data_IF_554912830744
#
_entry.id   IF_554912830744
#
_cell.length_a   1.000
_cell.length_b   1.000
_cell.length_c   1.000
_cell.angle_alpha   90.00
_cell.angle_beta   90.00
_cell.angle_gamma   90.00
#
_symmetry.space_group_name_H-M   'P 1'
#
loop_
_entity.id
_entity.type
_entity.pdbx_description
1 polymer ?
#
# COMPACT_ATOMS: atom_id res chain seq x y z
N UNK A 1 13.26 -45.83 9.91
CA UNK A 1 13.57 -44.15 9.55
C UNK A 1 12.34 -44.10 8.37
N UNK A 2 11.46 -43.44 7.71
CA UNK A 2 10.88 -43.24 6.63
C UNK A 2 11.60 -42.49 6.21
N UNK A 3 12.14 -42.07 5.31
CA UNK A 3 13.02 -41.22 4.16
C UNK A 3 11.83 -40.36 3.65
N UNK A 4 11.72 -39.15 3.98
CA UNK A 4 10.76 -38.26 3.30
C UNK A 4 11.67 -37.68 2.40
N UNK A 5 11.16 -37.92 1.17
CA UNK A 5 11.92 -37.28 -0.06
C UNK A 5 11.46 -35.60 -0.68
N UNK A 6 12.36 -34.92 0.52
CA UNK A 6 11.78 -32.96 -0.21
C UNK A 6 12.47 -33.14 -1.84
N UNK A 7 11.16 -33.11 -2.03
CA UNK A 7 11.04 -32.20 -3.50
C UNK A 7 11.19 -31.17 -3.40
N UNK A 8 12.54 -30.48 -3.94
CA UNK A 8 12.66 -29.11 -3.95
C UNK A 8 12.09 -29.02 -5.63
N UNK A 9 11.37 -28.11 -5.68
CA UNK A 9 10.90 -27.60 -7.25
C UNK A 9 11.45 -26.46 -7.48
N UNK A 10 12.23 -26.71 -8.24
CA UNK A 10 13.35 -26.13 -8.81
C UNK A 10 12.89 -25.07 -9.76
N UNK A 11 12.02 -23.96 -10.00
CA UNK A 11 11.72 -23.36 -10.53
C UNK A 11 12.43 -22.74 -11.74
N UNK A 12 12.71 -23.60 -12.37
CA UNK A 12 13.72 -23.59 -13.67
C UNK A 12 12.93 -24.12 -14.85
N UNK A 13 12.27 -23.56 -15.57
CA UNK A 13 11.46 -24.03 -16.35
C UNK A 13 10.64 -22.60 -16.84
N UNK A 14 10.79 -21.92 -17.99
CA UNK A 14 10.04 -21.09 -18.69
C UNK A 14 8.75 -20.89 -18.99
N UNK A 15 8.09 -20.97 -17.81
CA UNK A 15 6.70 -20.25 -18.05
C UNK A 15 5.88 -18.76 -18.33
N UNK A 16 6.51 -18.96 -19.83
CA UNK A 16 5.79 -18.01 -20.83
C UNK A 16 4.52 -17.46 -20.19
N UNK A 17 4.41 -16.31 -18.72
CA UNK A 17 3.29 -15.66 -18.28
C UNK A 17 2.88 -15.19 -19.96
N UNK A 18 1.43 -15.66 -20.29
CA UNK A 18 0.48 -14.88 -21.28
C UNK A 18 -0.45 -14.26 -20.11
N UNK A 19 0.49 -13.04 -20.12
CA UNK A 19 -0.36 -12.12 -19.20
C UNK A 19 -1.13 -11.87 -20.41
N UNK A 20 -2.33 -12.13 -19.92
CA UNK A 20 -3.70 -11.48 -21.29
C UNK A 20 -3.73 -10.50 -20.31
N UNK A 21 -3.02 -9.26 -21.14
CA UNK A 21 -3.26 -8.00 -20.90
C UNK A 21 -4.64 -7.99 -21.36
N UNK A 22 -5.77 -7.96 -20.72
CA UNK A 22 -7.20 -7.57 -21.13
C UNK A 22 -6.78 -5.97 -21.10
N UNK A 23 -6.37 -5.18 -22.22
CA UNK A 23 -6.94 -4.10 -21.80
C UNK A 23 -7.83 -3.25 -21.55
N UNK A 24 -7.87 -3.52 -20.36
CA UNK A 24 -9.42 -3.22 -19.58
C UNK A 24 -8.57 -1.41 -19.53
N UNK A 25 -8.70 -0.65 -20.49
CA UNK A 25 -8.96 0.84 -20.56
C UNK A 25 -9.47 1.10 -19.60
N UNK A 26 -9.15 1.95 -18.38
CA UNK A 26 -10.11 2.57 -17.19
C UNK A 26 -11.20 3.33 -18.01
N UNK A 27 -12.15 3.53 -19.04
CA UNK A 27 -12.44 4.46 -19.60
C UNK A 27 -13.55 4.69 -18.21
N UNK A 28 -13.25 5.90 -17.38
CA UNK A 28 -14.13 7.37 -16.95
C UNK A 28 -15.49 6.87 -17.38
N UNK A 29 -16.52 6.67 -16.57
CA UNK A 29 -17.88 6.84 -16.86
C UNK A 29 -18.06 7.65 -16.85
N UNK A 30 -18.13 8.40 -17.78
CA UNK A 30 -18.71 9.94 -17.45
C UNK A 30 -20.13 10.31 -17.63
N UNK A 31 -20.42 10.22 -16.01
CA UNK A 31 -21.84 10.22 -16.02
C UNK A 31 -22.35 11.59 -15.89
N UNK A 32 -23.61 11.65 -16.57
CA UNK A 32 -24.31 12.47 -16.72
C UNK A 32 -24.69 13.13 -15.46
N UNK A 33 -24.66 14.60 -14.69
CA UNK A 33 -25.60 14.83 -13.80
C UNK A 33 -26.81 14.73 -14.52
N UNK A 34 -27.79 14.47 -13.34
CA UNK A 34 -28.97 15.02 -13.52
C UNK A 34 -29.48 15.81 -12.23
N UNK A 35 -29.73 17.12 -12.24
CA UNK A 35 -29.35 18.09 -11.38
C UNK A 35 -30.97 17.97 -10.53
N UNK A 36 -30.91 17.51 -9.13
CA UNK A 36 -31.78 17.35 -7.88
C UNK A 36 -31.83 17.86 -6.74
N UNK A 37 -31.79 19.30 -6.60
CA UNK A 37 -32.13 20.26 -5.36
C UNK A 37 -32.70 19.50 -4.46
N UNK A 38 -31.42 19.05 -3.63
CA UNK A 38 -32.12 18.82 -2.13
C UNK A 38 -31.12 19.15 -0.92
N UNK A 39 -31.44 20.08 0.22
CA UNK A 39 -30.70 20.57 1.05
C UNK A 39 -31.31 19.90 2.13
N UNK A 40 -29.92 19.21 2.19
CA UNK A 40 -29.87 18.74 4.21
C UNK A 40 -28.11 18.87 5.13
N UNK A 41 -28.47 19.95 5.84
CA UNK A 41 -27.62 19.75 6.69
C UNK A 41 -26.40 19.49 7.65
N UNK A 42 -25.22 20.45 7.58
CA UNK A 42 -24.15 20.28 7.62
C UNK A 42 -23.99 19.07 9.30
N UNK A 43 -23.50 17.90 9.91
CA UNK A 43 -23.09 17.87 11.23
C UNK A 43 -21.24 18.36 11.24
N UNK A 44 -21.14 19.61 12.26
CA UNK A 44 -20.32 19.07 13.23
C UNK A 44 -17.99 19.28 12.24
N UNK A 45 -17.65 20.27 12.26
CA UNK A 45 -16.58 20.90 12.16
C UNK A 45 -15.85 19.90 13.00
N UNK A 46 -15.20 18.98 12.72
CA UNK A 46 -13.99 18.02 13.62
C UNK A 46 -12.68 18.60 13.32
N UNK A 47 -11.86 19.41 14.08
CA UNK A 47 -10.59 20.25 14.40
C UNK A 47 -9.65 19.31 14.12
N UNK A 48 -9.08 18.74 12.55
CA UNK A 48 -7.69 18.83 12.41
C UNK A 48 -6.55 19.54 13.25
N UNK A 49 -6.15 19.28 14.17
CA UNK A 49 -4.64 19.74 14.54
C UNK A 49 -3.71 19.11 13.66
N UNK A 50 -3.50 20.34 12.31
CA UNK A 50 -2.26 20.02 11.82
C UNK A 50 -0.88 20.51 12.26
N UNK A 51 -0.13 20.03 13.17
CA UNK A 51 1.12 20.44 13.03
C UNK A 51 1.77 19.07 11.85
N UNK A 52 1.32 19.81 10.71
CA UNK A 52 2.13 19.14 9.27
C UNK A 52 4.07 19.29 9.89
N UNK A 53 4.60 18.63 10.31
CA UNK A 53 6.01 18.06 9.89
C UNK A 53 5.87 18.87 8.66
N UNK A 54 7.19 19.89 8.43
CA UNK A 54 7.37 20.49 7.36
C UNK A 54 8.11 19.30 6.27
N UNK A 55 8.59 18.14 6.71
CA UNK A 55 9.25 17.51 5.78
C UNK A 55 8.38 16.38 5.08
N UNK A 56 8.33 16.21 4.03
CA UNK A 56 7.75 15.19 3.37
C UNK A 56 7.52 13.93 3.72
N UNK A 57 6.79 13.64 3.61
CA UNK A 57 6.01 12.24 4.65
C UNK A 57 6.74 11.03 3.94
N UNK A 58 7.21 11.16 2.23
CA UNK A 58 7.70 10.38 1.84
C UNK A 58 8.79 9.70 2.51
N UNK A 59 9.88 10.81 3.05
CA UNK A 59 11.06 10.86 3.64
C UNK A 59 10.81 10.29 5.32
N UNK A 60 10.17 10.26 5.89
CA UNK A 60 9.58 9.78 7.29
C UNK A 60 10.36 8.49 7.73
N UNK A 61 11.03 7.98 8.69
CA UNK A 61 11.30 6.35 8.82
C UNK A 61 9.74 5.48 8.29
N UNK A 62 10.35 4.41 8.28
CA UNK A 62 8.89 3.11 8.04
C UNK A 62 9.42 2.18 8.97
N UNK A 63 8.64 1.86 9.67
CA UNK A 63 8.79 1.22 10.59
C UNK A 63 7.69 0.05 10.92
N UNK A 64 7.06 0.12 9.30
CA UNK A 64 6.55 -1.47 8.71
C UNK A 64 7.35 -2.72 8.17
N UNK A 65 8.31 -2.62 9.47
CA UNK A 65 10.05 -3.22 9.09
C UNK A 65 10.11 -4.14 10.25
N UNK A 66 10.29 -5.51 10.52
CA UNK A 66 10.14 -6.74 11.28
C UNK A 66 11.69 -5.88 12.32
N UNK A 67 11.75 -5.89 13.40
CA UNK A 67 12.90 -5.29 14.10
C UNK A 67 13.09 -3.95 14.73
N UNK A 68 11.82 -3.02 14.31
CA UNK A 68 11.93 -1.73 14.19
C UNK A 68 10.89 -0.88 15.86
N UNK A 69 10.45 -1.72 16.14
CA UNK A 69 9.59 -2.08 17.68
C UNK A 69 10.50 -0.79 18.54
N UNK A 70 10.27 0.09 19.06
CA UNK A 70 10.83 0.87 20.46
C UNK A 70 12.21 1.61 19.58
N UNK A 71 11.94 1.85 18.72
CA UNK A 71 12.62 3.30 17.88
C UNK A 71 11.96 4.48 18.28
N UNK A 72 13.16 5.68 18.70
CA UNK A 72 12.74 6.83 18.68
C UNK A 72 12.31 7.54 17.18
N UNK A 73 11.04 7.17 16.81
CA UNK A 73 10.52 8.00 15.79
C UNK A 73 10.71 9.50 15.40
N UNK A 74 10.75 10.12 16.44
CA UNK A 74 10.77 11.76 16.46
C UNK A 74 12.31 11.82 15.91
N UNK A 75 13.01 11.84 16.88
CA UNK A 75 14.73 11.89 16.62
C UNK A 75 15.38 11.30 15.53
N UNK A 76 14.83 9.93 14.76
CA UNK A 76 14.95 9.56 13.48
C UNK A 76 14.44 10.60 12.55
N UNK A 77 13.66 10.77 12.42
CA UNK A 77 13.12 11.65 11.43
C UNK A 77 13.78 13.17 11.53
N UNK A 78 13.73 13.44 12.45
CA UNK A 78 14.75 14.94 12.45
C UNK A 78 15.93 14.86 11.90
N UNK A 79 16.60 13.66 12.60
CA UNK A 79 18.56 13.11 12.13
C UNK A 79 18.00 13.47 10.50
N UNK A 80 17.22 12.68 10.10
CA UNK A 80 16.98 11.69 8.19
C UNK A 80 16.52 13.39 7.59
N UNK A 81 15.80 14.56 8.42
CA UNK A 81 15.14 15.99 7.66
C UNK A 81 16.92 16.40 7.52
N UNK A 82 17.59 16.34 8.50
CA UNK A 82 18.39 17.83 8.61
C UNK A 82 19.77 16.80 7.60
N UNK A 83 19.72 15.82 7.92
CA UNK A 83 20.85 15.29 6.44
C UNK A 83 20.68 15.12 5.26
N UNK A 84 19.03 15.06 4.87
CA UNK A 84 18.80 15.40 3.29
C UNK A 84 18.31 16.86 3.15
N UNK A 85 18.04 17.70 3.98
CA UNK A 85 17.28 18.49 3.18
C UNK A 85 18.45 20.12 2.68
N UNK A 86 18.07 20.23 0.93
CA UNK A 86 18.75 20.79 0.87
C UNK A 86 19.24 20.19 -0.55
N UNK A 87 19.28 18.98 -0.60
CA UNK A 87 19.69 18.02 -1.44
C UNK A 87 18.37 17.44 -2.86
N UNK A 88 19.18 17.55 -4.05
CA UNK A 88 18.11 17.38 -5.17
C UNK A 88 17.39 16.17 -4.89
N UNK A 89 17.90 15.24 -4.07
CA UNK A 89 16.60 14.22 -3.87
C UNK A 89 15.84 14.52 -3.04
N UNK A 90 15.72 15.54 -2.45
CA UNK A 90 14.72 16.03 -1.19
C UNK A 90 13.78 16.57 -1.87
N UNK A 91 14.44 17.55 -2.88
CA UNK A 91 13.69 18.28 -3.71
C UNK A 91 12.59 17.52 -4.69
N UNK A 92 13.41 16.32 -5.02
CA UNK A 92 12.56 15.24 -6.03
C UNK A 92 11.53 14.62 -5.28
N UNK A 93 12.09 14.32 -4.13
CA UNK A 93 10.94 14.26 -3.07
C UNK A 93 9.35 14.91 -2.35
N UNK A 94 9.99 15.98 -2.40
CA UNK A 94 8.97 17.39 -2.03
C UNK A 94 8.15 17.36 -3.27
N UNK A 95 8.28 16.99 -4.81
CA UNK A 95 7.44 17.12 -5.47
C UNK A 95 7.03 15.80 -5.82
N UNK A 96 7.32 14.81 -5.31
CA UNK A 96 6.45 13.21 -5.36
C UNK A 96 5.30 13.59 -4.92
N UNK A 97 6.17 14.26 -3.07
CA UNK A 97 5.00 14.57 -2.28
C UNK A 97 3.40 15.56 -2.00
N UNK A 98 3.96 16.19 -3.42
CA UNK A 98 2.68 17.15 -3.91
C UNK A 98 2.08 16.50 -4.81
N UNK A 99 2.67 15.60 -5.67
CA UNK A 99 1.89 14.89 -6.75
C UNK A 99 1.22 14.05 -6.03
N UNK A 100 1.10 12.98 -4.94
CA UNK A 100 0.62 12.07 -4.03
C UNK A 100 -0.66 13.00 -3.26
N UNK A 101 -0.19 14.32 -2.71
CA UNK A 101 -1.27 14.94 -2.39
C UNK A 101 -2.22 15.41 -3.05
N UNK A 102 -2.00 15.77 -4.17
CA UNK A 102 -2.98 16.15 -5.19
C UNK A 102 -3.94 14.91 -5.35
N UNK A 103 -3.25 13.60 -5.40
CA UNK A 103 -4.32 12.65 -5.82
C UNK A 103 -5.19 12.40 -5.06
N UNK A 104 -4.64 12.27 -3.57
CA UNK A 104 -5.68 12.12 -2.39
C UNK A 104 -6.56 13.03 -2.52
N UNK A 105 -6.18 14.14 -2.80
CA UNK A 105 -7.41 15.31 -2.92
C UNK A 105 -8.63 15.09 -3.59
N UNK A 106 -7.80 14.36 -5.13
CA UNK A 106 -8.89 14.09 -6.46
C UNK A 106 -9.34 13.20 -6.20
N UNK A 107 -9.16 11.72 -4.92
CA UNK A 107 -9.53 10.73 -4.75
C UNK A 107 -10.68 11.27 -3.56
N UNK A 108 -10.45 11.98 -2.65
CA UNK A 108 -11.24 12.35 -1.38
C UNK A 108 -12.88 13.37 -2.30
N UNK A 109 -12.52 13.96 -3.53
CA UNK A 109 -13.56 14.73 -3.75
C UNK A 109 -14.37 13.51 -4.88
N UNK A 110 -13.51 12.69 -5.37
CA UNK A 110 -14.39 11.93 -6.22
C UNK A 110 -15.31 11.16 -5.25
N UNK A 111 -14.66 10.72 -4.17
CA UNK A 111 -15.24 9.71 -3.01
C UNK A 111 -16.39 10.69 -2.51
N UNK A 112 -16.09 11.76 -2.34
CA UNK A 112 -17.84 12.83 -1.53
C UNK A 112 -18.97 13.12 -2.79
N UNK A 113 -18.33 12.27 -4.07
CA UNK A 113 -19.60 12.89 -5.12
C UNK A 113 -20.56 11.66 -4.98
N UNK A 114 -20.02 10.70 -4.81
CA UNK A 114 -20.92 9.38 -4.67
C UNK A 114 -22.25 9.85 -3.81
N UNK A 115 -23.07 9.73 -4.24
CA UNK A 115 -25.13 9.78 -3.41
C UNK A 115 -25.11 7.80 -2.68
N UNK A 116 -25.85 8.50 -1.97
CA UNK A 116 -26.18 7.00 -1.06
C UNK A 116 -26.88 5.84 -2.47
N UNK A 117 -27.63 6.23 -3.34
CA UNK A 117 -27.65 5.35 -4.15
C UNK A 117 -26.72 4.49 -5.02
N UNK A 118 -25.24 4.87 -5.25
CA UNK A 118 -24.38 4.72 -6.10
C UNK A 118 -23.50 3.37 -4.97
N UNK A 119 -23.63 3.96 -3.23
CA UNK A 119 -22.95 3.38 -2.34
C UNK A 119 -23.70 1.85 -2.48
N UNK A 120 -24.92 1.82 -2.26
CA UNK A 120 -25.72 1.07 -2.13
C UNK A 120 -25.89 0.03 -3.13
N UNK A 121 -26.00 0.70 -4.48
CA UNK A 121 -25.87 -0.42 -5.49
C UNK A 121 -24.63 -0.93 -5.58
N UNK A 122 -23.40 -0.62 -5.34
CA UNK A 122 -21.94 -0.54 -5.33
C UNK A 122 -21.72 -2.12 -4.53
N UNK A 123 -22.38 -1.96 -2.81
CA UNK A 123 -22.53 -2.90 -2.34
C UNK A 123 -23.10 -4.10 -2.12
N UNK A 124 -24.03 -3.95 -3.02
CA UNK A 124 -24.75 -5.20 -3.47
C UNK A 124 -24.08 -5.92 -4.63
N UNK A 125 -23.61 -5.72 -5.10
CA UNK A 125 -22.58 -5.88 -6.26
C UNK A 125 -21.52 -6.92 -5.58
N UNK A 126 -20.83 -6.12 -4.50
CA UNK A 126 -19.88 -6.29 -4.13
C UNK A 126 -20.20 -7.62 -2.91
N UNK A 127 -21.41 -7.38 -2.66
CA UNK A 127 -22.11 -8.48 -1.24
C UNK A 127 -22.02 -10.22 -2.57
N UNK A 128 -22.19 -9.74 -3.53
CA UNK A 128 -22.26 -11.44 -4.47
C UNK A 128 -21.02 -11.27 -5.08
N UNK A 129 -20.10 -10.82 -5.17
CA UNK A 129 -18.98 -11.38 -5.95
C UNK A 129 -18.06 -11.83 -3.96
N UNK A 130 -18.57 -11.03 -3.12
CA UNK A 130 -17.94 -11.65 -2.09
C UNK A 130 -18.50 -13.34 -1.87
N UNK A 131 -19.95 -13.51 -2.13
CA UNK A 131 -20.21 -15.31 -2.10
C UNK A 131 -19.48 -15.68 -3.31
N UNK A 132 -19.50 -15.57 -3.91
CA UNK A 132 -19.07 -16.04 -5.08
C UNK A 132 -17.66 -16.34 -4.63
N UNK A 133 -16.56 -15.54 -4.40
CA UNK A 133 -15.09 -15.68 -3.81
C UNK A 133 -15.08 -16.83 -2.66
N UNK A 134 -16.33 -16.56 -1.66
CA UNK A 134 -16.34 -17.41 -0.26
C UNK A 134 -16.67 -18.77 -1.09
N UNK A 135 -17.52 -19.27 -1.60
CA UNK A 135 -17.83 -20.67 -2.23
C UNK A 135 -16.54 -21.33 -3.06
N UNK A 136 -15.34 -20.73 -3.71
CA UNK A 136 -13.84 -20.65 -4.13
C UNK A 136 -13.15 -20.78 -3.21
N UNK A 137 -13.35 -20.60 -1.95
CA UNK A 137 -12.24 -21.09 -0.97
C UNK A 137 -11.94 -22.01 -0.46
N UNK A 138 -10.50 -22.44 -1.31
CA UNK A 138 -9.65 -23.78 -1.26
C UNK A 138 -8.68 -23.20 -0.20
N UNK A 139 -9.12 -23.96 1.10
CA UNK A 139 -8.36 -24.38 2.20
C UNK A 139 -7.64 -25.72 2.57
N UNK A 140 -7.38 -26.80 1.36
CA UNK A 140 -7.04 -27.86 0.94
C UNK A 140 -5.25 -28.04 1.08
N UNK A 141 -4.55 -27.01 0.93
CA UNK A 141 -3.60 -26.23 0.81
C UNK A 141 -2.36 -25.95 1.71
N UNK A 142 -1.38 -26.09 1.73
CA UNK A 142 -0.77 -26.23 3.03
C UNK A 142 0.50 -25.14 2.21
N UNK A 143 0.41 -24.05 2.29
CA UNK A 143 1.20 -22.93 1.99
C UNK A 143 2.15 -22.87 2.58
N UNK A 144 3.57 -22.63 2.46
CA UNK A 144 4.65 -22.27 3.25
C UNK A 144 5.34 -21.05 2.56
N UNK A 145 5.58 -19.65 3.15
CA UNK A 145 6.08 -18.95 2.87
C UNK A 145 7.45 -18.54 3.67
N UNK A 146 8.83 -18.83 2.95
CA UNK A 146 10.07 -18.78 3.63
C UNK A 146 10.68 -17.31 3.23
N UNK A 147 11.35 -16.62 4.15
CA UNK A 147 11.65 -15.22 4.18
C UNK A 147 13.28 -15.22 5.13
N UNK A 148 14.12 -14.74 4.56
CA UNK A 148 15.74 -15.19 5.06
C UNK A 148 15.77 -13.76 5.88
N UNK A 149 16.01 -14.40 7.27
CA UNK A 149 16.30 -12.93 7.68
C UNK A 149 17.34 -12.31 7.90
N UNK A 150 17.46 -10.80 7.47
CA UNK A 150 18.39 -9.58 7.61
C UNK A 150 19.44 -10.51 6.11
N UNK A 151 18.39 -11.21 5.36
CA UNK A 151 19.47 -11.98 4.43
C UNK A 151 20.78 -11.49 3.76
N UNK A 152 21.35 -10.39 3.26
CA UNK A 152 22.16 -9.99 2.86
C UNK A 152 23.44 -9.26 3.93
N UNK A 153 22.42 -8.55 5.21
CA UNK A 153 23.92 -8.42 6.14
C UNK A 153 24.14 -9.99 6.91
N UNK A 154 23.39 -10.82 7.32
CA UNK A 154 23.83 -12.19 7.64
C UNK A 154 25.08 -13.07 6.92
N UNK A 155 24.53 -12.95 6.05
CA UNK A 155 25.66 -13.88 4.54
C UNK A 155 27.19 -12.86 5.20
N UNK A 156 27.13 -11.76 5.25
CA UNK A 156 28.46 -10.76 5.39
C UNK A 156 28.79 -11.00 7.23
N UNK A 157 27.63 -10.95 7.95
CA UNK A 157 28.30 -11.45 9.79
C UNK A 157 28.37 -12.95 9.28
N UNK A 158 28.11 -13.78 8.44
CA UNK A 158 28.79 -14.95 8.64
C UNK A 158 30.02 -15.47 8.27
N UNK A 159 30.27 -14.71 6.60
CA UNK A 159 31.86 -14.45 5.83
C UNK A 159 32.45 -13.77 6.77
N UNK A 160 32.08 -12.55 7.65
CA UNK A 160 33.14 -12.09 9.04
C UNK A 160 32.37 -11.83 10.11
N UNK A 161 32.60 -12.95 11.05
CA UNK A 161 32.41 -12.92 12.19
C UNK A 161 32.36 -11.78 13.20
N UNK A 162 33.32 -10.80 12.82
CA UNK A 162 33.85 -9.81 14.09
C UNK A 162 32.34 -8.46 13.58
N UNK A 163 31.68 -8.57 12.69
CA UNK A 163 30.30 -7.91 12.43
C UNK A 163 28.71 -8.25 13.30
N UNK A 164 29.30 -9.51 14.31
CA UNK A 164 28.66 -9.73 15.09
C UNK A 164 28.70 -9.26 16.50
#
# INVERSE_FOLDING_TARGET
TQEGTLQYCTCTSKLRLHLLRKEKSWKNPSIAMEKEDNRVTEPGAVSVQSNRSTAPQILTLNTNKAGMEGLDTERINEIIKTASEGSRFYQHKQRCQQQLDNKILSLKQAAASFTHQHIMKATLQMDQLMKELEMKRDLSRTIVHIDMDMFYAAVEMRDDPSLR
#
